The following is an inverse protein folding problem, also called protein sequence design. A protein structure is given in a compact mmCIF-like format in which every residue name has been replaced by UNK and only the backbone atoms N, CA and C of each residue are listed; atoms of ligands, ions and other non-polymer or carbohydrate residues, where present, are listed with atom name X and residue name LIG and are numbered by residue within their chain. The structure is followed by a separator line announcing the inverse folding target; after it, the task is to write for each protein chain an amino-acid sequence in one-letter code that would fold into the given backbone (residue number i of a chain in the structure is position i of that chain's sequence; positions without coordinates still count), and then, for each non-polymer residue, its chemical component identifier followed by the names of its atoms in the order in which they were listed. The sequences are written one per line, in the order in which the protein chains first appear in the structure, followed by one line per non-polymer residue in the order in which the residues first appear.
data_IF_358847075037
#
_entry.id   IF_358847075037
#
_cell.length_a   1.000
_cell.length_b   1.000
_cell.length_c   1.000
_cell.angle_alpha   90.00
_cell.angle_beta   90.00
_cell.angle_gamma   90.00
#
_symmetry.space_group_name_H-M   'P 1'
#
loop_
_entity.id
_entity.type
_entity.pdbx_description
1 polymer ?
#
# COMPACT_ATOMS: atom_id res chain seq x y z
N UNK A 1 -27.51 2.54 69.60
CA UNK A 1 -27.93 2.69 68.49
C UNK A 1 -26.50 3.67 67.54
N UNK A 2 -25.69 3.90 68.60
CA UNK A 2 -24.50 3.83 67.60
C UNK A 2 -23.18 3.27 67.13
N UNK A 3 -23.68 2.19 67.45
CA UNK A 3 -22.42 1.08 67.14
C UNK A 3 -22.51 0.39 66.13
N UNK A 4 -23.88 0.64 65.61
CA UNK A 4 -24.60 -0.20 64.04
C UNK A 4 -23.77 0.29 63.18
N UNK A 5 -23.78 1.71 62.94
CA UNK A 5 -23.25 2.40 61.62
C UNK A 5 -22.53 2.52 61.46
N UNK A 6 -21.47 2.54 62.43
CA UNK A 6 -19.83 2.00 62.02
C UNK A 6 -19.34 0.81 61.41
N UNK A 7 -20.12 -0.27 61.54
CA UNK A 7 -20.09 -1.47 60.51
C UNK A 7 -20.36 -1.63 59.50
N UNK A 8 -21.29 -1.00 59.24
CA UNK A 8 -21.67 -0.99 57.81
C UNK A 8 -21.35 0.33 56.82
N UNK A 9 -20.56 0.96 57.07
CA UNK A 9 -19.42 2.13 56.30
C UNK A 9 -18.35 1.09 55.71
N UNK A 10 -17.63 0.54 56.58
CA UNK A 10 -16.50 -0.11 56.31
C UNK A 10 -16.81 -1.81 55.70
N UNK A 11 -17.67 -1.77 55.40
CA UNK A 11 -17.83 -2.82 54.27
C UNK A 11 -17.84 -2.75 52.69
N UNK A 12 -18.08 -1.28 52.39
CA UNK A 12 -18.15 -0.45 51.03
C UNK A 12 -16.88 0.04 50.29
N UNK A 13 -15.86 -0.56 50.57
CA UNK A 13 -14.58 -0.02 50.03
C UNK A 13 -13.59 -1.69 49.40
N UNK A 14 -14.27 -2.60 49.39
CA UNK A 14 -13.47 -3.49 49.05
C UNK A 14 -14.06 -4.40 47.45
N UNK A 15 -14.24 -3.39 46.89
CA UNK A 15 -14.17 -3.85 45.19
C UNK A 15 -13.90 -3.01 44.13
N UNK A 16 -12.27 -3.20 44.51
CA UNK A 16 -11.29 -3.27 43.13
C UNK A 16 -11.02 -3.94 42.74
N UNK A 17 -11.92 -4.40 41.80
CA UNK A 17 -11.86 -5.55 40.74
C UNK A 17 -11.18 -4.74 39.98
N UNK A 18 -9.39 -5.83 39.80
CA UNK A 18 -8.66 -5.77 38.83
C UNK A 18 -9.11 -6.35 38.20
N UNK A 19 -9.66 -5.89 36.72
CA UNK A 19 -9.89 -6.44 35.21
C UNK A 19 -8.23 -7.12 35.23
N UNK A 20 -8.35 -8.48 34.62
CA UNK A 20 -7.49 -9.07 34.05
C UNK A 20 -6.81 -8.30 33.16
N UNK A 21 -5.63 -7.45 33.02
CA UNK A 21 -5.31 -7.28 31.55
C UNK A 21 -5.08 -8.46 31.16
N UNK A 22 -5.94 -8.52 30.04
CA UNK A 22 -5.55 -9.46 28.40
C UNK A 22 -4.12 -8.60 28.24
N UNK A 23 -3.39 -9.95 28.49
CA UNK A 23 -2.09 -9.61 27.78
C UNK A 23 -2.21 -9.36 26.17
N UNK A 24 -2.43 -8.39 25.26
CA UNK A 24 -2.43 -8.21 24.27
C UNK A 24 -1.90 -9.93 23.55
N UNK A 25 -2.95 -10.89 22.67
CA UNK A 25 -1.61 -11.82 22.34
C UNK A 25 -0.82 -11.55 21.03
N UNK A 26 0.36 -11.57 21.52
CA UNK A 26 0.98 -11.08 20.60
C UNK A 26 1.34 -11.96 19.65
N UNK A 27 0.31 -11.58 18.73
CA UNK A 27 -0.05 -11.94 17.53
C UNK A 27 1.41 -11.95 16.34
N UNK A 28 1.62 -13.08 16.27
CA UNK A 28 2.96 -12.79 15.19
C UNK A 28 2.92 -11.76 14.39
N UNK A 29 3.28 -10.60 14.38
CA UNK A 29 3.90 -9.75 13.78
C UNK A 29 4.96 -10.74 12.86
N UNK A 30 4.40 -10.49 11.83
CA UNK A 30 5.74 -11.08 10.36
C UNK A 30 6.78 -10.04 10.78
N UNK A 31 8.21 -11.16 11.17
CA UNK A 31 9.21 -10.73 11.33
C UNK A 31 9.58 -9.74 10.23
N UNK A 32 10.06 -8.30 10.51
CA UNK A 32 9.89 -7.30 9.37
C UNK A 32 11.41 -7.39 8.29
N UNK A 33 12.29 -8.64 8.78
CA UNK A 33 13.09 -9.19 8.29
C UNK A 33 12.74 -9.86 7.12
N UNK A 34 11.72 -10.73 7.63
CA UNK A 34 10.84 -11.87 6.69
C UNK A 34 10.20 -11.19 5.54
N UNK A 35 9.61 -10.06 6.06
CA UNK A 35 8.66 -8.79 5.23
C UNK A 35 9.46 -8.27 4.13
N UNK A 36 11.07 -8.00 4.31
CA UNK A 36 11.44 -7.16 3.64
C UNK A 36 12.34 -7.85 2.51
N UNK A 37 12.70 -9.11 2.78
CA UNK A 37 13.79 -10.41 2.04
C UNK A 37 12.29 -10.49 0.78
N UNK A 38 10.98 -11.07 1.47
CA UNK A 38 10.18 -11.11 0.47
C UNK A 38 9.72 -10.26 -0.49
N UNK A 39 9.82 -8.86 -0.40
CA UNK A 39 9.30 -7.72 -1.20
C UNK A 39 10.67 -7.80 -2.15
N UNK A 40 11.88 -7.73 -1.95
CA UNK A 40 13.21 -7.59 -2.39
C UNK A 40 13.04 -8.62 -3.72
N UNK A 41 13.12 -9.99 -3.08
CA UNK A 41 12.99 -10.98 -4.25
C UNK A 41 11.17 -10.87 -5.38
N UNK A 42 10.12 -10.69 -4.47
CA UNK A 42 9.49 -10.22 -5.34
C UNK A 42 9.08 -8.50 -6.31
N UNK A 43 10.11 -7.87 -5.88
CA UNK A 43 10.59 -7.23 -6.92
C UNK A 43 11.34 -7.25 -7.75
N UNK A 44 12.41 -8.50 -7.83
CA UNK A 44 13.19 -8.72 -8.72
C UNK A 44 12.16 -9.58 -9.59
N UNK A 45 11.20 -10.33 -9.11
CA UNK A 45 10.40 -11.34 -10.12
C UNK A 45 9.55 -10.42 -10.99
N UNK A 46 9.20 -9.20 -10.21
CA UNK A 46 8.38 -8.18 -11.53
C UNK A 46 9.25 -7.08 -12.61
N UNK A 47 10.63 -6.90 -11.91
CA UNK A 47 11.42 -6.10 -13.10
C UNK A 47 11.64 -6.98 -14.10
N UNK A 48 11.86 -8.34 -13.90
CA UNK A 48 11.89 -9.71 -15.18
C UNK A 48 10.83 -9.41 -15.97
N UNK A 49 9.92 -9.92 -15.37
CA UNK A 49 8.48 -9.80 -16.14
C UNK A 49 8.40 -7.82 -16.45
N UNK A 50 8.49 -6.73 -16.44
CA UNK A 50 8.56 -5.96 -16.75
C UNK A 50 9.35 -5.69 -17.87
N UNK A 51 10.10 -6.67 -18.13
CA UNK A 51 11.57 -6.43 -19.10
C UNK A 51 10.92 -7.27 -20.65
N UNK A 52 9.70 -7.72 -19.80
CA UNK A 52 9.24 -9.30 -21.30
C UNK A 52 7.97 -8.06 -21.57
N UNK A 53 7.52 -7.87 -20.57
CA UNK A 53 5.80 -7.06 -21.24
C UNK A 53 6.42 -5.51 -22.10
N UNK A 54 7.65 -4.55 -21.57
CA UNK A 54 7.79 -3.56 -22.12
C UNK A 54 8.65 -3.93 -23.86
N UNK A 55 8.96 -5.02 -23.60
CA UNK A 55 8.48 -5.53 -25.55
C UNK A 55 7.89 -5.30 -26.21
N UNK A 56 6.41 -5.93 -25.91
CA UNK A 56 5.35 -5.62 -26.40
C UNK A 56 4.71 -4.18 -26.37
N UNK A 57 5.05 -3.51 -25.86
CA UNK A 57 4.43 -2.49 -25.67
C UNK A 57 5.18 -1.01 -26.13
N UNK A 58 5.34 -1.00 -27.32
CA UNK A 58 6.44 -0.12 -28.19
C UNK A 58 6.13 1.62 -27.10
N UNK A 59 7.85 2.07 -27.16
CA UNK A 59 7.17 3.47 -26.85
C UNK A 59 6.32 3.85 -27.23
N UNK A 60 6.10 4.18 -28.75
CA UNK A 60 4.94 4.77 -29.65
C UNK A 60 3.09 4.69 -28.90
N UNK A 61 2.92 3.48 -28.65
CA UNK A 61 1.94 3.49 -27.74
C UNK A 61 1.49 4.16 -26.51
N UNK A 62 3.15 4.25 -25.67
CA UNK A 62 2.94 5.14 -24.19
C UNK A 62 2.63 6.68 -24.43
N UNK A 63 3.65 7.01 -26.00
CA UNK A 63 3.71 8.33 -26.32
C UNK A 63 2.14 8.83 -26.74
N UNK A 64 1.74 7.96 -27.10
CA UNK A 64 0.07 8.01 -27.72
C UNK A 64 -0.84 8.34 -26.24
N UNK A 65 -0.64 7.05 -25.42
CA UNK A 65 -1.73 7.13 -24.18
C UNK A 65 -1.15 8.57 -23.11
N UNK A 66 -0.06 8.79 -23.17
CA UNK A 66 0.47 10.08 -22.51
C UNK A 66 -0.16 11.80 -23.29
N UNK A 67 0.21 11.73 -24.27
CA UNK A 67 -0.17 13.17 -25.10
C UNK A 67 -1.80 12.55 -25.88
N UNK A 68 -1.94 12.08 -26.27
CA UNK A 68 -3.59 12.13 -27.17
C UNK A 68 -4.32 10.76 -26.80
N UNK A 69 -4.94 10.65 -25.41
CA UNK A 69 -5.65 9.38 -25.29
C UNK A 69 -7.21 10.02 -25.52
N UNK A 70 -7.22 8.42 -27.03
CA UNK A 70 -8.82 8.66 -26.74
C UNK A 70 -9.46 8.53 -25.77
N UNK A 71 -10.92 9.47 -25.14
CA UNK A 71 -11.43 9.26 -24.22
C UNK A 71 -12.27 7.70 -23.91
N UNK A 72 -12.44 7.18 -24.89
CA UNK A 72 -13.17 6.44 -24.89
C UNK A 72 -12.13 4.98 -24.77
N UNK A 73 -10.76 5.31 -24.64
CA UNK A 73 -9.85 4.17 -24.72
C UNK A 73 -9.75 3.82 -23.29
N UNK A 74 -9.91 2.46 -23.05
CA UNK A 74 -9.95 1.72 -21.95
C UNK A 74 -8.83 1.72 -21.18
N UNK A 75 -7.80 2.03 -21.41
CA UNK A 75 -6.65 1.79 -21.23
C UNK A 75 -5.72 3.47 -21.06
N UNK A 76 -5.22 3.54 -20.22
CA UNK A 76 -3.87 4.78 -20.00
C UNK A 76 -2.65 4.70 -19.85
N UNK A 77 -1.70 5.43 -20.10
CA UNK A 77 -0.53 4.97 -19.00
C UNK A 77 -0.37 5.33 -17.31
N UNK A 78 0.60 4.77 -16.84
CA UNK A 78 0.97 4.96 -15.48
C UNK A 78 2.23 5.19 -15.64
N UNK A 79 2.80 6.47 -15.39
CA UNK A 79 4.20 6.94 -14.99
C UNK A 79 4.51 7.51 -13.52
N UNK A 80 5.78 6.24 -12.65
CA UNK A 80 6.14 6.14 -11.48
C UNK A 80 7.40 6.74 -11.75
N UNK A 81 7.21 8.12 -10.78
CA UNK A 81 9.19 8.74 -10.95
C UNK A 81 9.06 7.90 -9.32
N UNK A 82 10.25 7.59 -8.67
CA UNK A 82 10.40 6.95 -7.56
C UNK A 82 11.88 7.66 -7.06
N UNK A 83 12.01 8.48 -6.44
CA UNK A 83 13.34 9.69 -5.70
C UNK A 83 13.70 9.03 -4.04
N UNK A 84 13.08 8.09 -4.18
CA UNK A 84 13.75 7.39 -2.70
C UNK A 84 15.09 6.29 -2.84
N UNK A 85 15.42 5.97 -1.95
CA UNK A 85 16.72 5.36 -2.04
C UNK A 85 16.59 4.07 -1.88
N UNK A 86 15.48 2.96 -2.25
CA UNK A 86 15.03 1.91 -2.02
C UNK A 86 13.79 1.60 -3.05
N UNK A 87 13.83 0.38 -3.85
CA UNK A 87 13.45 0.14 -4.94
C UNK A 87 11.93 -0.42 -4.16
N UNK A 88 10.80 0.25 -4.98
CA UNK A 88 9.17 0.44 -4.66
C UNK A 88 8.54 -0.75 -5.29
N UNK A 89 7.06 -1.17 -4.80
CA UNK A 89 6.74 -1.73 -5.65
C UNK A 89 5.65 -0.99 -5.52
N UNK A 90 4.90 -0.59 -6.45
CA UNK A 90 3.30 0.32 -6.42
C UNK A 90 2.11 -0.41 -6.58
N UNK A 91 1.18 -0.90 -5.57
CA UNK A 91 0.18 -1.50 -5.98
C UNK A 91 -0.89 -0.75 -6.25
N UNK A 92 -1.29 -1.39 -7.44
CA UNK A 92 -2.60 -0.87 -7.98
C UNK A 92 -3.82 -2.05 -7.42
N UNK A 93 -4.82 -1.74 -6.80
CA UNK A 93 -6.06 -2.69 -6.36
C UNK A 93 -7.33 -1.73 -7.10
N UNK A 94 -8.19 -2.32 -8.06
CA UNK A 94 -9.18 -1.72 -8.40
C UNK A 94 -10.38 -1.95 -7.77
N UNK A 95 -10.90 -0.91 -7.41
CA UNK A 95 -12.32 -0.80 -6.30
C UNK A 95 -13.53 -1.77 -6.98
N UNK A 96 -13.44 -1.40 -8.09
CA UNK A 96 -14.93 -2.17 -8.79
C UNK A 96 -14.81 -3.42 -10.10
N UNK A 97 -13.33 -2.97 -10.37
CA UNK A 97 -12.96 -3.68 -11.61
C UNK A 97 -12.35 -4.96 -11.55
N UNK A 98 -12.12 -5.15 -10.56
CA UNK A 98 -10.80 -6.54 -9.67
C UNK A 98 -9.71 -6.13 -10.21
N UNK A 99 -9.37 -5.32 -11.53
CA UNK A 99 -7.88 -5.62 -11.71
C UNK A 99 -7.07 -5.22 -10.48
N UNK A 100 -5.20 -5.74 -10.92
CA UNK A 100 -4.94 -6.30 -9.59
C UNK A 100 -2.78 -5.75 -10.35
N UNK A 101 -2.76 -4.14 -10.04
CA UNK A 101 -0.87 -3.99 -10.62
C UNK A 101 -0.20 -4.10 -9.49
N UNK A 102 1.04 -4.69 -9.77
CA UNK A 102 2.41 -4.66 -9.31
C UNK A 102 3.36 -3.93 -10.21
N UNK A 103 3.39 -2.97 -9.87
CA UNK A 103 4.27 -2.00 -10.58
C UNK A 103 5.57 -1.63 -10.12
N UNK A 104 6.94 -2.68 -10.46
CA UNK A 104 7.86 -2.37 -9.62
C UNK A 104 8.79 -1.05 -10.36
N UNK A 105 9.12 -0.21 -9.40
CA UNK A 105 10.48 1.17 -10.20
C UNK A 105 11.64 0.82 -9.16
N UNK A 106 12.57 0.85 -9.45
CA UNK A 106 14.25 0.81 -8.99
C UNK A 106 14.02 1.94 -8.38
N UNK A 107 14.90 2.28 -7.10
CA UNK A 107 15.62 3.46 -6.47
C UNK A 107 16.28 4.90 -7.52
N UNK A 108 15.67 5.89 -7.19
CA UNK A 108 16.37 6.91 -8.09
C UNK A 108 15.90 6.95 -9.49
N UNK A 109 14.41 6.29 -9.63
CA UNK A 109 14.27 5.77 -11.39
C UNK A 109 12.80 6.22 -11.49
N UNK A 110 12.33 5.91 -12.50
CA UNK A 110 11.29 6.57 -13.18
C UNK A 110 10.93 4.68 -14.14
N UNK A 111 9.70 4.38 -13.53
CA UNK A 111 8.71 3.39 -14.78
C UNK A 111 8.13 3.95 -15.48
N UNK A 112 7.27 3.58 -16.29
CA UNK A 112 5.90 3.54 -17.23
C UNK A 112 5.25 2.05 -17.38
N UNK A 113 4.13 2.23 -17.25
CA UNK A 113 2.91 1.15 -17.06
C UNK A 113 1.95 1.40 -17.91
N UNK A 114 1.08 -0.01 -18.72
CA UNK A 114 0.13 0.28 -19.43
C UNK A 114 -1.15 -0.06 -18.17
N UNK A 115 -1.95 0.67 -17.78
CA UNK A 115 -3.17 0.25 -16.67
C UNK A 115 -4.82 0.64 -17.33
N UNK A 116 -5.27 -0.25 -17.32
CA UNK A 116 -6.72 0.09 -17.24
C UNK A 116 -7.00 1.50 -16.44
N UNK A 117 -7.91 2.18 -17.65
CA UNK A 117 -8.83 3.83 -16.54
C UNK A 117 -9.67 2.80 -15.80
N UNK A 118 -10.35 3.35 -14.15
CA UNK A 118 -11.25 3.03 -13.10
C UNK A 118 -10.61 3.35 -11.82
N UNK A 119 -11.41 3.27 -10.46
CA UNK A 119 -11.06 3.21 -9.60
C UNK A 119 -10.24 2.36 -9.07
N UNK A 120 -9.27 3.30 -7.90
CA UNK A 120 -8.04 2.24 -7.41
C UNK A 120 -7.58 2.52 -6.12
N UNK A 121 -7.24 1.99 -5.50
CA UNK A 121 -6.30 1.94 -4.32
C UNK A 121 -4.88 1.41 -4.75
N UNK A 122 -3.99 3.13 -4.19
CA UNK A 122 -2.74 2.67 -4.35
C UNK A 122 -1.86 2.20 -3.15
N UNK A 123 -1.19 1.46 -2.98
CA UNK A 123 -0.31 1.51 -1.52
C UNK A 123 0.87 1.00 -2.20
N UNK A 124 2.14 1.57 -1.38
CA UNK A 124 3.33 1.07 -1.72
C UNK A 124 4.26 1.13 -0.41
N UNK A 125 4.96 0.58 0.00
CA UNK A 125 6.26 0.61 1.15
C UNK A 125 7.86 1.41 0.38
N UNK A 126 7.69 2.58 0.82
CA UNK A 126 9.06 3.74 0.35
C UNK A 126 9.92 3.72 1.82
N UNK A 127 10.61 2.83 1.38
CA UNK A 127 12.00 2.87 2.50
C UNK A 127 11.43 2.79 3.90
N UNK A 128 10.03 1.83 3.91
CA UNK A 128 9.54 1.60 5.37
C UNK A 128 8.47 2.35 5.64
N UNK A 129 8.34 3.73 4.99
CA UNK A 129 6.86 4.57 5.27
C UNK A 129 5.88 3.57 4.04
N UNK A 130 4.68 3.82 5.12
CA UNK A 130 3.34 3.25 4.12
C UNK A 130 3.07 3.99 3.23
N UNK A 131 3.00 4.19 1.89
CA UNK A 131 2.29 4.77 1.14
C UNK A 131 0.71 4.48 0.79
N UNK A 132 -0.39 5.53 0.69
CA UNK A 132 -2.16 4.75 0.65
C UNK A 132 -2.56 5.71 0.26
N UNK A 133 -3.10 5.70 -1.09
CA UNK A 133 -3.99 6.68 -1.63
C UNK A 133 -5.47 5.87 -2.86
N UNK A 134 -6.52 6.69 -2.68
CA UNK A 134 -7.60 6.60 -3.44
C UNK A 134 -7.65 7.07 -4.75
N UNK A 135 -7.92 6.65 -6.36
CA UNK A 135 -7.82 7.43 -7.19
C UNK A 135 -8.82 7.00 -8.12
N UNK A 136 -9.40 8.06 -8.54
CA UNK A 136 -9.95 7.50 -9.81
C UNK A 136 -9.26 7.88 -11.36
N UNK A 137 -8.60 7.26 -11.93
CA UNK A 137 -7.80 6.92 -13.07
C UNK A 137 -8.45 7.26 -14.15
N UNK A 138 -8.78 8.03 -15.22
CA UNK A 138 -9.45 8.54 -16.08
C UNK A 138 -8.21 9.38 -17.44
N UNK A 139 -7.32 9.75 -16.46
CA UNK A 139 -6.62 10.16 -17.67
C UNK A 139 -4.69 9.61 -17.30
N UNK A 140 -3.85 10.04 -17.91
CA UNK A 140 -2.64 9.63 -17.17
C UNK A 140 -2.17 9.58 -16.13
N UNK A 141 -1.57 8.77 -14.84
CA UNK A 141 -1.48 8.69 -13.75
C UNK A 141 0.17 8.96 -13.85
N UNK A 142 0.25 10.39 -13.05
CA UNK A 142 2.03 10.40 -12.86
C UNK A 142 2.02 10.82 -11.68
N UNK A 143 2.46 9.89 -11.00
CA UNK A 143 2.62 10.10 -9.49
C UNK A 143 4.82 10.00 -9.39
N UNK A 144 4.91 10.97 -8.51
CA UNK A 144 6.43 11.01 -7.71
C UNK A 144 6.53 10.36 -5.88
N UNK A 145 7.27 9.46 -5.79
CA UNK A 145 7.18 8.86 -4.31
C UNK A 145 8.44 9.42 -3.93
N UNK A 146 8.58 9.87 -2.67
CA UNK A 146 10.08 10.27 -2.50
C UNK A 146 10.01 9.85 -0.58
N UNK A 147 10.82 9.69 -0.29
CA UNK A 147 11.09 9.21 1.50
C UNK A 147 11.29 11.12 2.10
#
# INVERSE_FOLDING_TARGET
MRSVYALFVFLLVSSCEILPLNKPNSGNYPNTANTIINESKEFAELMEADKIDKRKVTAQVLTYLLNDSDPNDPQTAAVITNESNCDIIVRLVGTKNKKFYNLPVAKNSKNQFLIRKGGYTLNSNVCGAKYYSQKIIVEPLIITLSN
#
